data_IF_602005023261
#
_entry.id   IF_602005023261
#
_cell.length_a   1.000
_cell.length_b   1.000
_cell.length_c   1.000
_cell.angle_alpha   90.00
_cell.angle_beta   90.00
_cell.angle_gamma   90.00
#
_symmetry.space_group_name_H-M   'P 1'
#
loop_
_entity.id
_entity.type
_entity.pdbx_description
1 polymer ?
#
# COMPACT_ATOMS: atom_id res chain seq x y z
N UNK A 1 8.12 9.54 68.24
CA UNK A 1 7.06 8.82 69.34
C UNK A 1 6.87 7.86 68.48
N UNK A 2 7.64 6.87 69.04
CA UNK A 2 7.33 5.36 69.56
C UNK A 2 6.36 4.37 68.82
N UNK A 3 7.06 3.31 68.04
CA UNK A 3 6.69 1.67 68.30
C UNK A 3 5.43 1.10 67.93
N UNK A 4 5.49 -0.24 67.14
CA UNK A 4 5.83 -1.32 67.33
C UNK A 4 5.88 -2.02 66.94
N UNK A 5 6.85 -3.00 66.64
CA UNK A 5 7.32 -4.24 65.94
C UNK A 5 6.22 -5.45 66.44
N UNK A 6 5.36 -6.20 65.78
CA UNK A 6 4.87 -7.87 66.54
C UNK A 6 5.58 -8.65 65.18
N UNK A 7 6.46 -9.44 65.19
CA UNK A 7 6.46 -10.93 64.81
C UNK A 7 5.25 -11.80 64.44
N UNK A 8 5.24 -12.54 63.53
CA UNK A 8 3.79 -13.26 63.58
C UNK A 8 4.53 -14.79 62.13
N UNK A 9 5.44 -15.98 62.94
CA UNK A 9 5.05 -17.43 62.59
C UNK A 9 5.43 -17.76 61.15
N UNK A 10 6.27 -18.40 61.05
CA UNK A 10 6.14 -19.45 60.09
C UNK A 10 4.72 -20.59 59.92
N UNK A 11 4.45 -20.66 59.19
CA UNK A 11 3.85 -22.57 59.67
C UNK A 11 4.52 -23.34 57.64
N UNK A 12 4.90 -24.10 58.06
CA UNK A 12 5.34 -25.05 57.22
C UNK A 12 4.55 -26.43 56.98
N UNK A 13 4.09 -25.92 55.92
CA UNK A 13 3.16 -26.72 55.21
C UNK A 13 3.67 -28.00 54.56
N UNK A 14 4.02 -29.06 54.91
CA UNK A 14 4.72 -30.75 54.28
C UNK A 14 3.55 -30.98 53.38
N UNK A 15 3.33 -30.84 51.85
CA UNK A 15 2.52 -31.63 50.86
C UNK A 15 3.57 -32.74 50.17
N UNK A 16 2.71 -34.13 50.31
CA UNK A 16 2.97 -34.96 50.31
C UNK A 16 2.88 -35.32 48.73
N UNK A 17 3.81 -36.00 47.87
CA UNK A 17 4.07 -36.15 46.74
C UNK A 17 3.77 -37.53 46.80
N UNK A 18 2.41 -37.78 45.92
CA UNK A 18 2.43 -39.14 45.21
C UNK A 18 3.06 -39.81 44.21
N UNK A 19 3.97 -41.15 44.17
CA UNK A 19 5.09 -41.13 43.53
C UNK A 19 4.03 -42.33 42.90
N UNK A 20 3.65 -41.87 41.32
CA UNK A 20 3.25 -42.39 40.38
C UNK A 20 4.18 -43.26 39.44
N UNK A 21 4.00 -44.91 39.89
CA UNK A 21 5.11 -45.84 39.18
C UNK A 21 4.22 -45.83 37.54
N UNK A 22 5.96 -46.11 37.20
CA UNK A 22 5.72 -45.70 35.09
C UNK A 22 5.82 -47.67 34.86
N UNK A 23 4.99 -47.71 34.06
CA UNK A 23 4.77 -49.07 33.39
C UNK A 23 5.58 -48.55 31.95
N UNK A 24 6.56 -49.48 31.39
CA UNK A 24 6.97 -49.24 30.45
C UNK A 24 5.75 -49.37 28.66
N UNK A 25 5.76 -48.41 28.42
CA UNK A 25 5.08 -48.66 27.01
C UNK A 25 5.70 -49.12 26.23
N UNK A 26 5.36 -50.44 25.43
CA UNK A 26 6.22 -50.75 24.17
C UNK A 26 6.46 -50.52 22.74
N UNK A 27 7.09 -49.42 22.50
CA UNK A 27 7.47 -48.34 21.19
C UNK A 27 7.66 -49.40 20.23
N UNK A 28 6.71 -49.50 19.61
CA UNK A 28 6.40 -50.54 18.18
C UNK A 28 6.99 -49.02 17.12
N UNK A 29 8.13 -49.52 16.71
CA UNK A 29 8.66 -48.45 15.53
C UNK A 29 8.05 -48.89 14.46
N UNK A 30 7.11 -48.23 13.82
CA UNK A 30 6.81 -48.51 12.24
C UNK A 30 7.71 -47.93 11.55
N UNK A 31 8.88 -47.98 11.28
CA UNK A 31 9.31 -46.88 10.12
C UNK A 31 8.95 -46.68 9.00
N UNK A 32 8.37 -45.78 8.79
CA UNK A 32 7.69 -45.23 7.18
C UNK A 32 8.70 -44.19 6.67
N UNK A 33 9.97 -44.71 6.18
CA UNK A 33 10.90 -43.71 5.59
C UNK A 33 9.78 -43.31 4.03
N UNK A 34 9.27 -42.25 4.37
CA UNK A 34 9.16 -41.18 3.57
C UNK A 34 10.42 -40.81 2.70
N UNK A 35 11.51 -41.26 1.67
CA UNK A 35 12.47 -40.39 1.18
C UNK A 35 11.57 -39.84 0.19
N UNK A 36 11.33 -38.38 0.11
CA UNK A 36 10.90 -37.64 -0.65
C UNK A 36 12.03 -37.10 -1.23
N UNK A 37 12.41 -37.73 -2.42
CA UNK A 37 13.38 -37.24 -3.28
C UNK A 37 13.03 -36.32 -4.12
N UNK A 38 12.70 -34.52 -3.43
CA UNK A 38 12.47 -33.80 -4.51
C UNK A 38 14.23 -33.64 -5.75
N UNK A 39 13.87 -34.48 -6.65
CA UNK A 39 14.63 -33.92 -7.76
C UNK A 39 14.39 -33.11 -8.09
N UNK A 40 14.98 -31.89 -8.24
CA UNK A 40 15.01 -30.94 -8.52
C UNK A 40 15.51 -31.00 -10.25
N UNK A 41 15.14 -31.85 -10.99
CA UNK A 41 15.09 -31.74 -12.11
C UNK A 41 15.35 -30.56 -13.10
N UNK A 42 16.47 -29.76 -12.63
CA UNK A 42 16.89 -28.78 -13.85
C UNK A 42 17.19 -29.05 -15.24
N UNK A 43 15.66 -29.31 -15.53
CA UNK A 43 15.27 -29.48 -17.06
C UNK A 43 16.94 -28.34 -18.14
N UNK A 44 17.60 -29.03 -18.17
CA UNK A 44 18.40 -28.49 -19.39
C UNK A 44 17.95 -28.49 -20.79
N UNK A 45 16.80 -27.70 -20.90
CA UNK A 45 16.18 -27.59 -22.21
C UNK A 45 16.97 -27.57 -23.28
N UNK A 46 17.10 -28.69 -23.97
CA UNK A 46 17.80 -28.56 -25.59
C UNK A 46 16.96 -28.09 -26.31
N UNK A 47 17.14 -27.56 -27.82
CA UNK A 47 17.29 -26.23 -28.66
C UNK A 47 15.55 -26.36 -28.70
N UNK A 48 14.63 -26.23 -27.94
CA UNK A 48 13.04 -26.42 -29.09
C UNK A 48 13.29 -26.42 -30.58
N UNK A 49 13.37 -27.02 -31.38
CA UNK A 49 12.98 -26.98 -32.40
C UNK A 49 11.37 -26.84 -32.81
N UNK A 50 10.85 -26.08 -33.20
CA UNK A 50 9.28 -25.91 -33.62
C UNK A 50 8.24 -24.75 -32.98
N UNK A 51 8.70 -24.42 -32.47
CA UNK A 51 7.86 -22.93 -31.79
C UNK A 51 8.66 -21.62 -32.69
N UNK A 52 7.85 -20.38 -32.41
CA UNK A 52 8.37 -18.70 -32.75
C UNK A 52 9.05 -18.67 -31.70
N UNK A 53 10.31 -18.64 -31.75
CA UNK A 53 11.47 -18.31 -30.64
C UNK A 53 10.86 -16.55 -30.33
N UNK A 54 10.97 -16.26 -28.53
CA UNK A 54 10.30 -15.37 -28.14
C UNK A 54 11.88 -14.37 -28.71
N UNK A 55 11.13 -12.81 -28.99
CA UNK A 55 12.32 -11.89 -29.25
C UNK A 55 11.93 -10.55 -28.48
N UNK A 56 13.25 -9.88 -28.40
CA UNK A 56 13.05 -8.05 -27.82
C UNK A 56 12.12 -7.61 -28.61
N UNK A 57 11.87 -7.21 -29.84
CA UNK A 57 11.55 -6.67 -30.91
C UNK A 57 9.44 -7.05 -30.69
N UNK A 58 9.41 -8.06 -30.94
CA UNK A 58 7.75 -8.25 -30.69
C UNK A 58 7.39 -8.59 -29.80
N UNK A 59 8.44 -9.32 -28.71
CA UNK A 59 7.28 -9.51 -27.48
C UNK A 59 7.80 -8.83 -26.36
N UNK A 60 8.70 -9.10 -26.11
CA UNK A 60 9.48 -8.23 -24.82
C UNK A 60 9.62 -6.83 -24.99
N UNK A 61 9.46 -5.94 -26.08
CA UNK A 61 9.52 -4.39 -25.79
C UNK A 61 8.52 -3.59 -25.43
N UNK A 62 7.00 -4.40 -26.13
CA UNK A 62 5.94 -4.06 -25.83
C UNK A 62 5.29 -4.52 -24.06
N UNK A 63 5.69 -5.34 -23.26
CA UNK A 63 6.05 -5.60 -21.98
C UNK A 63 6.67 -4.34 -21.38
N UNK A 64 7.87 -4.21 -22.02
CA UNK A 64 8.92 -3.26 -20.87
C UNK A 64 8.44 -1.82 -21.31
N UNK A 65 8.45 -1.06 -22.56
CA UNK A 65 7.16 -0.14 -22.25
C UNK A 65 6.01 0.23 -21.51
N UNK A 66 5.00 -0.61 -21.10
CA UNK A 66 3.68 -0.90 -20.77
C UNK A 66 3.98 -0.66 -19.26
N UNK A 67 4.56 -1.69 -18.79
CA UNK A 67 5.35 -2.36 -17.30
C UNK A 67 6.12 -1.53 -16.36
N UNK A 68 7.82 -1.23 -17.41
CA UNK A 68 9.03 -0.95 -16.96
C UNK A 68 9.28 0.39 -16.96
N UNK A 69 9.01 1.41 -18.16
CA UNK A 69 9.68 2.38 -18.45
C UNK A 69 9.11 3.67 -18.15
N UNK A 70 7.60 3.89 -17.00
CA UNK A 70 7.66 4.92 -16.22
C UNK A 70 8.37 4.91 -15.58
N UNK A 71 8.87 3.79 -14.75
CA UNK A 71 9.54 4.17 -13.41
C UNK A 71 11.41 4.15 -14.33
N UNK A 72 11.48 3.29 -14.90
CA UNK A 72 13.07 2.72 -14.62
C UNK A 72 13.48 3.78 -16.17
N UNK A 73 13.67 5.00 -16.40
CA UNK A 73 13.94 6.42 -17.02
C UNK A 73 14.76 7.32 -16.67
N UNK A 74 15.56 7.89 -16.88
CA UNK A 74 16.37 8.94 -16.19
C UNK A 74 15.68 9.62 -15.38
N UNK A 75 15.40 10.31 -14.50
CA UNK A 75 15.59 10.90 -13.72
C UNK A 75 13.88 10.87 -12.76
N UNK A 76 13.25 9.64 -13.25
CA UNK A 76 12.49 8.33 -12.23
C UNK A 76 12.88 7.89 -11.35
N UNK A 77 11.99 7.15 -10.41
CA UNK A 77 12.42 6.51 -9.32
C UNK A 77 13.53 5.42 -9.41
N UNK A 78 13.32 4.39 -10.86
CA UNK A 78 13.77 3.33 -11.17
C UNK A 78 15.49 3.64 -11.19
N UNK A 79 16.42 2.91 -10.47
CA UNK A 79 17.76 3.13 -10.17
C UNK A 79 18.38 3.32 -12.06
N UNK A 80 17.79 2.40 -12.81
CA UNK A 80 18.63 2.23 -13.94
C UNK A 80 17.61 2.02 -14.94
N UNK A 81 18.02 3.01 -16.26
CA UNK A 81 17.67 3.01 -17.41
C UNK A 81 16.81 1.32 -17.86
N UNK A 82 15.82 1.55 -18.77
CA UNK A 82 15.22 0.00 -19.22
C UNK A 82 14.51 0.94 -20.70
N UNK A 83 15.31 1.62 -21.54
CA UNK A 83 14.64 2.42 -22.43
C UNK A 83 15.38 2.00 -23.77
N UNK A 84 15.73 1.05 -23.63
CA UNK A 84 16.64 0.70 -24.76
C UNK A 84 16.95 -1.17 -24.93
N UNK A 85 16.97 -2.04 -25.66
CA UNK A 85 16.93 -2.98 -25.76
C UNK A 85 18.67 -3.47 -25.19
N UNK A 86 19.78 -2.58 -25.12
CA UNK A 86 21.04 -2.77 -24.66
C UNK A 86 21.00 -2.49 -22.93
N UNK A 87 19.93 -1.46 -23.22
CA UNK A 87 19.83 -1.48 -20.96
C UNK A 87 18.82 -3.17 -20.16
N UNK A 88 18.05 -3.28 -21.09
CA UNK A 88 17.28 -4.71 -20.77
C UNK A 88 18.11 -5.27 -20.40
N UNK A 89 18.76 -5.82 -21.88
CA UNK A 89 19.50 -6.77 -22.07
C UNK A 89 21.17 -6.90 -20.86
N UNK A 90 21.30 -5.82 -20.86
CA UNK A 90 22.53 -5.37 -19.18
C UNK A 90 21.79 -6.09 -18.28
N UNK A 91 20.21 -5.92 -17.92
CA UNK A 91 20.06 -5.80 -16.70
C UNK A 91 18.88 -7.47 -16.37
N UNK A 92 19.10 -8.35 -17.34
CA UNK A 92 18.33 -9.55 -17.87
C UNK A 92 18.06 -10.50 -16.78
N UNK A 93 19.27 -10.60 -16.02
CA UNK A 93 19.24 -11.61 -14.57
C UNK A 93 19.15 -10.97 -13.56
N UNK A 94 18.67 -9.89 -13.17
CA UNK A 94 17.75 -9.22 -12.59
C UNK A 94 16.53 -8.89 -12.80
N UNK A 95 16.29 -8.50 -13.81
CA UNK A 95 14.66 -8.73 -14.30
C UNK A 95 14.12 -10.04 -14.61
N UNK A 96 15.25 -11.28 -14.65
CA UNK A 96 14.32 -12.73 -14.78
C UNK A 96 14.12 -12.84 -12.50
N UNK A 97 15.12 -12.25 -11.78
CA UNK A 97 14.99 -12.54 -10.81
C UNK A 97 13.64 -11.97 -10.06
N UNK A 98 13.74 -10.58 -10.16
CA UNK A 98 12.39 -9.74 -9.84
C UNK A 98 11.13 -10.11 -10.43
N UNK A 99 11.08 -10.62 -11.98
CA UNK A 99 9.86 -11.14 -12.43
C UNK A 99 9.03 -11.86 -11.71
N UNK A 100 10.11 -13.28 -11.84
CA UNK A 100 9.71 -14.62 -10.86
C UNK A 100 9.57 -14.80 -9.78
N UNK A 101 10.20 -13.90 -9.08
CA UNK A 101 9.58 -13.81 -7.30
C UNK A 101 8.26 -12.47 -6.97
N UNK A 102 8.01 -12.32 -8.49
CA UNK A 102 6.85 -10.76 -8.46
C UNK A 102 7.04 -9.89 -7.57
N UNK A 103 8.40 -9.39 -7.82
CA UNK A 103 8.95 -8.08 -6.77
C UNK A 103 8.83 -6.96 -7.63
N UNK A 104 9.20 -7.16 -8.83
CA UNK A 104 8.88 -6.26 -9.99
C UNK A 104 7.62 -6.69 -10.73
N UNK A 105 7.25 -5.68 -11.64
CA UNK A 105 6.73 -3.99 -11.00
C UNK A 105 6.36 -4.56 -9.85
N UNK A 106 6.41 -3.67 -8.76
CA UNK A 106 6.01 -3.60 -7.17
C UNK A 106 4.30 -3.52 -6.97
N UNK A 107 4.03 -5.01 -7.17
CA UNK A 107 2.22 -4.78 -7.05
C UNK A 107 2.00 -6.38 -6.23
N UNK A 108 1.43 -5.68 -4.55
CA UNK A 108 2.02 -7.01 -3.88
C UNK A 108 0.63 -7.91 -3.35
N UNK A 109 -0.42 -7.12 -4.09
CA UNK A 109 -1.91 -7.94 -3.90
C UNK A 109 -1.71 -8.91 -3.95
N UNK A 110 -2.78 -9.94 -3.28
CA UNK A 110 -2.90 -11.58 -3.35
C UNK A 110 -3.53 -11.43 -4.72
N UNK A 111 -3.33 -12.12 -5.43
CA UNK A 111 -4.06 -12.23 -6.79
C UNK A 111 -4.91 -13.40 -6.81
N UNK A 112 -5.41 -14.13 -5.74
CA UNK A 112 -6.58 -15.24 -5.69
C UNK A 112 -7.39 -15.01 -4.83
N UNK A 113 -7.19 -14.27 -4.01
CA UNK A 113 -8.46 -13.52 -2.86
C UNK A 113 -8.67 -12.28 -2.67
N UNK A 114 -10.16 -12.03 -2.58
CA UNK A 114 -10.32 -10.33 -2.45
C UNK A 114 -11.10 -10.06 -3.94
N UNK A 115 -10.89 -8.53 -3.24
CA UNK A 115 -11.16 -7.78 -4.94
C UNK A 115 -9.88 -8.27 -5.70
N UNK A 116 -10.06 -8.15 -7.38
CA UNK A 116 -8.89 -8.28 -7.95
C UNK A 116 -8.96 -7.08 -9.25
N UNK A 117 -9.62 -6.14 -9.13
CA UNK A 117 -9.93 -5.00 -10.34
C UNK A 117 -9.86 -3.67 -9.72
N UNK A 118 -8.19 -3.04 -10.45
CA UNK A 118 -7.81 -1.76 -9.54
C UNK A 118 -7.37 -1.39 -10.58
N UNK A 119 -7.75 -0.17 -10.40
CA UNK A 119 -7.53 1.30 -11.18
C UNK A 119 -5.93 1.41 -12.03
N UNK A 120 -5.18 1.27 -11.17
CA UNK A 120 -3.98 1.47 -11.01
C UNK A 120 -2.96 0.23 -11.27
N UNK A 121 -3.67 -1.09 -11.57
CA UNK A 121 -3.13 -2.74 -11.74
C UNK A 121 -1.86 -2.34 -12.57
N UNK A 122 -0.68 -2.24 -12.05
CA UNK A 122 0.56 -2.47 -13.15
C UNK A 122 1.04 -3.75 -12.58
N UNK A 123 0.96 -4.84 -12.33
CA UNK A 123 1.14 -5.98 -12.41
C UNK A 123 1.75 -6.77 -14.04
N UNK A 124 2.26 -7.83 -13.37
CA UNK A 124 2.68 -9.02 -14.52
C UNK A 124 1.61 -10.35 -15.23
N UNK A 125 0.78 -9.92 -15.94
CA UNK A 125 0.05 -11.48 -16.52
C UNK A 125 1.41 -12.75 -16.12
N UNK A 126 0.94 -13.94 -15.84
CA UNK A 126 1.48 -14.77 -15.75
C UNK A 126 2.44 -15.46 -17.25
N UNK A 127 1.60 -15.03 -17.99
CA UNK A 127 2.29 -15.44 -19.61
C UNK A 127 3.29 -14.09 -19.83
N UNK A 128 3.54 -12.55 -19.38
CA UNK A 128 3.89 -11.94 -19.79
C UNK A 128 5.41 -12.01 -18.53
N UNK A 129 5.03 -13.07 -17.88
CA UNK A 129 6.06 -13.37 -16.68
C UNK A 129 7.33 -14.79 -17.74
N UNK A 130 6.19 -15.38 -18.40
CA UNK A 130 6.54 -16.60 -19.06
C UNK A 130 8.03 -15.96 -20.34
N UNK A 131 6.56 -14.79 -20.95
CA UNK A 131 7.61 -14.27 -21.68
C UNK A 131 8.95 -13.34 -21.74
N UNK A 132 8.94 -13.03 -20.20
CA UNK A 132 10.38 -12.72 -19.84
C UNK A 132 11.29 -13.26 -19.51
N UNK A 133 10.64 -14.24 -18.73
CA UNK A 133 11.98 -15.37 -18.30
C UNK A 133 12.19 -16.48 -19.82
N UNK A 134 11.28 -16.70 -20.45
CA UNK A 134 11.54 -17.29 -21.74
C UNK A 134 12.72 -16.65 -22.92
N UNK A 135 12.22 -15.33 -22.71
CA UNK A 135 13.39 -15.02 -23.34
C UNK A 135 15.01 -14.95 -23.58
N UNK A 136 15.07 -14.01 -21.89
CA UNK A 136 15.89 -14.23 -20.80
C UNK A 136 17.03 -15.86 -20.88
N UNK A 137 16.05 -16.51 -20.64
CA UNK A 137 16.53 -17.98 -20.96
C UNK A 137 16.96 -18.79 -22.03
N UNK A 138 16.31 -17.78 -23.19
CA UNK A 138 17.02 -18.07 -24.75
C UNK A 138 18.42 -17.64 -25.03
N UNK A 139 18.84 -16.66 -24.57
CA UNK A 139 20.25 -15.56 -24.45
C UNK A 139 19.70 -14.39 -25.08
N UNK A 140 18.30 -13.85 -24.72
CA UNK A 140 18.17 -12.22 -25.08
C UNK A 140 18.11 -11.77 -26.82
N UNK A 141 17.20 -13.01 -27.69
CA UNK A 141 17.60 -12.64 -28.78
C UNK A 141 16.82 -10.94 -29.28
N UNK A 142 17.75 -10.31 -30.19
CA UNK A 142 16.92 -8.76 -30.39
C UNK A 142 15.39 -9.21 -31.31
N UNK A 143 15.47 -10.14 -32.34
CA UNK A 143 14.77 -10.41 -33.22
C UNK A 143 14.69 -9.03 -34.79
N UNK A 144 13.76 -9.39 -35.35
CA UNK A 144 13.46 -7.94 -36.53
C UNK A 144 13.63 -6.49 -35.87
N UNK A 145 14.27 -5.57 -36.06
CA UNK A 145 13.91 -4.25 -35.65
C UNK A 145 12.77 -3.68 -35.96
N UNK A 146 12.29 -4.30 -36.89
CA UNK A 146 11.22 -3.55 -37.54
C UNK A 146 10.01 -4.00 -36.91
N UNK A 147 9.84 -4.84 -36.30
CA UNK A 147 9.07 -5.23 -35.18
C UNK A 147 8.49 -4.52 -33.65
N UNK A 148 9.87 -3.95 -33.54
CA UNK A 148 9.77 -2.89 -32.54
C UNK A 148 8.27 -1.74 -32.48
N UNK A 149 8.03 -1.71 -31.05
CA UNK A 149 6.28 -1.07 -31.16
C UNK A 149 6.75 0.22 -30.96
N UNK A 150 6.33 1.59 -31.71
CA UNK A 150 6.60 2.57 -31.67
C UNK A 150 6.72 2.78 -30.29
N UNK A 151 7.83 4.38 -29.81
CA UNK A 151 7.86 4.90 -28.98
C UNK A 151 6.62 5.39 -28.23
N UNK A 152 6.69 5.03 -26.64
CA UNK A 152 5.83 5.55 -26.17
C UNK A 152 6.23 7.06 -25.50
N UNK A 153 4.76 7.61 -25.10
CA UNK A 153 5.32 8.72 -24.16
C UNK A 153 5.55 8.52 -22.58
N UNK A 154 6.44 9.07 -22.20
CA UNK A 154 6.66 8.83 -21.05
C UNK A 154 6.56 9.84 -19.83
N UNK A 155 5.76 9.49 -18.89
CA UNK A 155 5.72 11.09 -18.09
C UNK A 155 6.85 11.54 -17.65
N UNK A 156 6.88 12.75 -17.98
CA UNK A 156 8.04 13.48 -17.52
C UNK A 156 7.75 13.45 -15.76
N UNK A 157 9.14 13.34 -15.08
CA UNK A 157 9.00 13.25 -14.01
C UNK A 157 9.35 14.53 -13.00
N UNK A 158 9.47 15.68 -13.71
CA UNK A 158 9.18 16.66 -13.67
C UNK A 158 8.15 18.18 -13.31
N UNK A 159 7.11 17.27 -14.14
CA UNK A 159 5.87 17.57 -14.25
C UNK A 159 4.98 17.23 -13.37
N UNK A 160 3.56 17.58 -13.61
CA UNK A 160 2.97 17.20 -12.65
C UNK A 160 1.89 15.87 -13.79
N UNK A 161 1.88 14.49 -12.81
CA UNK A 161 1.14 13.62 -14.12
C UNK A 161 -0.27 13.88 -14.36
N UNK A 162 -1.05 14.33 -13.75
CA UNK A 162 -2.03 15.24 -13.84
C UNK A 162 -2.19 16.29 -15.12
N UNK A 163 -1.78 16.60 -15.54
CA UNK A 163 -1.23 17.92 -15.69
C UNK A 163 -2.16 17.66 -17.43
N UNK A 164 -1.55 16.77 -18.30
CA UNK A 164 -2.03 16.32 -19.33
C UNK A 164 -3.09 16.03 -19.38
N UNK A 165 -3.73 15.39 -18.58
CA UNK A 165 -5.55 15.10 -18.42
C UNK A 165 -6.31 16.42 -17.82
N UNK A 166 -5.58 17.21 -16.85
CA UNK A 166 -6.50 18.03 -16.30
C UNK A 166 -6.31 19.42 -16.70
N UNK A 167 -5.44 19.60 -17.09
CA UNK A 167 -4.24 20.70 -17.38
C UNK A 167 -3.52 21.47 -15.57
N UNK A 168 -2.96 22.63 -16.43
CA UNK A 168 -2.34 23.12 -14.88
C UNK A 168 -3.24 23.02 -13.41
N UNK A 169 -2.34 23.10 -12.70
CA UNK A 169 -3.38 22.29 -11.03
C UNK A 169 -3.48 23.95 -10.66
N UNK A 170 -5.03 24.31 -10.02
CA UNK A 170 -5.15 25.12 -9.56
C UNK A 170 -4.87 25.76 -8.31
N UNK A 171 -4.41 25.43 -7.62
CA UNK A 171 -3.45 25.39 -6.48
C UNK A 171 -2.08 24.18 -5.98
N UNK A 172 -0.69 25.17 -5.87
CA UNK A 172 0.38 24.48 -5.56
C UNK A 172 0.74 24.91 -4.22
N UNK A 173 0.83 24.09 -3.11
CA UNK A 173 0.77 24.37 -1.52
C UNK A 173 2.48 23.30 -1.63
N UNK A 174 3.57 24.08 -1.36
CA UNK A 174 4.86 23.62 -0.81
C UNK A 174 5.44 23.89 0.80
N UNK A 175 5.43 22.62 1.24
CA UNK A 175 6.33 23.04 2.10
C UNK A 175 7.25 23.97 2.60
N UNK A 176 7.82 24.78 3.51
CA UNK A 176 9.11 25.28 3.83
C UNK A 176 10.08 24.35 3.37
N UNK A 177 11.50 24.95 3.25
CA UNK A 177 12.37 24.02 2.61
C UNK A 177 13.36 23.72 4.05
N UNK A 178 13.88 22.64 3.87
CA UNK A 178 14.42 21.92 4.68
C UNK A 178 15.72 21.17 4.19
N UNK A 179 17.07 20.97 5.28
CA UNK A 179 18.50 20.58 4.73
C UNK A 179 18.54 19.41 5.75
N UNK A 180 18.62 18.12 5.09
CA UNK A 180 18.95 16.92 5.65
C UNK A 180 20.58 16.80 5.43
N UNK A 181 20.63 16.24 6.60
CA UNK A 181 22.24 15.96 6.75
C UNK A 181 22.47 14.77 5.96
N UNK A 182 24.24 14.55 5.42
CA UNK A 182 24.70 13.73 4.98
C UNK A 182 24.35 11.86 5.49
N UNK A 183 24.41 12.13 6.84
CA UNK A 183 24.44 11.28 8.16
C UNK A 183 23.97 11.71 9.45
N UNK A 184 22.52 11.26 9.10
CA UNK A 184 21.58 10.93 10.23
C UNK A 184 20.59 9.90 10.45
N UNK A 185 20.18 9.92 11.70
CA UNK A 185 18.89 8.85 11.34
C UNK A 185 17.50 9.91 10.88
N UNK A 186 16.97 8.56 10.81
CA UNK A 186 15.39 8.95 9.71
C UNK A 186 15.14 10.33 10.46
N UNK A 187 14.40 11.41 9.67
CA UNK A 187 14.28 12.66 10.22
C UNK A 187 12.57 12.58 9.79
N UNK A 188 11.88 13.17 10.86
CA UNK A 188 10.42 13.83 10.31
C UNK A 188 10.17 15.31 10.63
N UNK A 189 9.77 16.42 9.42
CA UNK A 189 9.72 17.31 9.36
C UNK A 189 8.22 17.64 9.10
N UNK A 190 7.59 18.54 10.00
CA UNK A 190 6.48 18.86 10.10
C UNK A 190 6.38 20.37 10.26
N UNK A 191 6.54 21.40 9.04
CA UNK A 191 6.30 22.45 9.17
C UNK A 191 4.61 22.82 8.68
N UNK A 192 4.14 23.85 9.26
CA UNK A 192 2.37 23.97 9.11
C UNK A 192 2.50 25.09 8.04
N UNK A 193 2.02 25.38 6.83
CA UNK A 193 1.90 25.98 5.98
C UNK A 193 0.28 26.61 5.43
N UNK A 194 -0.08 27.76 5.21
CA UNK A 194 -1.41 28.54 4.88
C UNK A 194 -1.53 27.59 3.21
N UNK A 195 -2.91 27.64 3.21
CA UNK A 195 -3.23 26.85 1.94
C UNK A 195 -3.70 28.05 0.77
N UNK A 196 -4.22 29.36 1.43
CA UNK A 196 -4.73 30.42 0.31
C UNK A 196 -5.66 30.48 -0.04
N UNK A 197 -6.84 29.42 0.53
CA UNK A 197 -8.01 29.08 -0.03
C UNK A 197 -8.43 30.67 0.69
N UNK A 198 -10.05 31.13 0.28
CA UNK A 198 -10.69 31.92 0.40
C UNK A 198 -11.72 31.86 0.43
N UNK A 199 -12.46 30.98 -0.15
CA UNK A 199 -13.49 30.60 -0.29
C UNK A 199 -13.86 28.87 -0.25
N UNK A 200 -14.74 28.52 -0.39
CA UNK A 200 -14.73 27.03 0.31
C UNK A 200 -14.32 26.43 -1.23
N UNK A 201 -13.83 25.33 -1.73
CA UNK A 201 -13.94 24.47 -3.10
C UNK A 201 -13.79 23.56 -2.69
N UNK A 202 -14.24 22.72 -3.33
CA UNK A 202 -14.39 21.09 -3.94
C UNK A 202 -13.02 20.71 -4.42
N UNK A 203 -12.23 19.76 -3.72
CA UNK A 203 -10.84 18.86 -4.97
C UNK A 203 -11.44 18.02 -5.66
N UNK A 204 -11.13 17.76 -6.59
CA UNK A 204 -11.41 16.80 -7.52
C UNK A 204 -10.20 15.92 -7.50
N UNK A 205 -8.70 16.49 -7.75
CA UNK A 205 -7.31 15.62 -7.88
C UNK A 205 -6.47 15.89 -6.91
N UNK A 206 -5.34 15.03 -6.17
CA UNK A 206 -4.51 15.62 -5.30
C UNK A 206 -2.92 15.07 -6.41
N UNK A 207 -2.24 15.53 -6.46
CA UNK A 207 -0.34 15.09 -6.87
C UNK A 207 0.10 15.61 -5.50
N UNK A 208 1.01 14.95 -5.01
CA UNK A 208 2.23 15.15 -4.28
C UNK A 208 3.56 14.27 -4.53
N UNK A 209 4.41 15.65 -4.63
CA UNK A 209 6.04 14.98 -5.09
C UNK A 209 7.10 15.80 -3.91
N UNK A 210 8.29 15.53 -4.49
CA UNK A 210 9.31 16.16 -4.13
C UNK A 210 9.48 17.62 -5.18
N UNK A 211 9.89 18.57 -4.78
CA UNK A 211 9.81 19.71 -5.87
C UNK A 211 11.15 19.68 -6.66
N UNK A 212 12.12 18.74 -6.42
CA UNK A 212 13.19 18.10 -6.70
C UNK A 212 13.27 17.06 -7.74
N UNK A 213 13.33 16.46 -8.65
CA UNK A 213 13.19 14.79 -8.99
C UNK A 213 14.54 13.80 -8.23
N UNK A 214 15.86 15.17 -8.04
CA UNK A 214 17.01 14.44 -7.16
C UNK A 214 16.47 14.32 -5.60
N UNK A 215 15.44 14.88 -5.02
CA UNK A 215 15.12 15.02 -3.60
C UNK A 215 14.13 13.28 -3.47
N UNK A 216 13.73 12.73 -4.18
CA UNK A 216 13.00 11.58 -4.35
C UNK A 216 13.42 10.69 -3.71
N UNK A 217 14.86 10.64 -3.58
CA UNK A 217 15.76 9.82 -3.14
C UNK A 217 15.82 9.88 -1.64
N UNK A 218 15.46 10.90 -1.23
CA UNK A 218 15.52 11.28 0.01
C UNK A 218 14.36 11.21 1.19
N UNK A 219 13.12 11.36 0.19
CA UNK A 219 11.85 11.16 0.80
C UNK A 219 11.24 10.20 0.72
N UNK A 220 11.04 9.24 1.80
CA UNK A 220 10.56 7.96 1.72
C UNK A 220 8.71 8.30 1.86
N UNK A 221 8.10 8.77 2.16
CA UNK A 221 6.54 9.41 2.05
C UNK A 221 6.56 10.28 3.07
N UNK A 222 5.35 10.89 2.95
CA UNK A 222 4.59 12.18 3.42
C UNK A 222 3.52 12.08 3.49
N UNK A 223 3.14 12.81 4.47
CA UNK A 223 1.22 12.62 5.51
C UNK A 223 0.88 14.21 4.87
N UNK A 224 -0.11 14.97 4.74
CA UNK A 224 -0.51 15.88 4.70
C UNK A 224 -2.00 15.73 5.35
N UNK A 225 -1.93 16.67 6.28
CA UNK A 225 -3.34 17.21 7.07
C UNK A 225 -3.91 18.22 7.10
N UNK A 226 -4.53 18.19 7.37
CA UNK A 226 -5.44 19.67 6.70
C UNK A 226 -6.39 19.99 7.86
N UNK A 227 -5.43 21.09 7.97
CA UNK A 227 -6.01 21.93 9.49
C UNK A 227 -6.93 23.38 8.89
N UNK A 228 -8.58 22.64 9.48
CA UNK A 228 -9.85 23.81 8.98
C UNK A 228 -10.72 23.42 10.11
N UNK A 229 -11.49 24.59 10.20
CA UNK A 229 -12.63 24.99 11.32
C UNK A 229 -13.69 24.12 10.48
N UNK A 230 -14.39 23.25 11.07
CA UNK A 230 -15.82 22.61 10.20
C UNK A 230 -16.99 22.97 10.92
N UNK A 231 -16.66 23.42 11.87
CA UNK A 231 -17.86 24.15 12.86
C UNK A 231 -19.14 24.89 12.23
N UNK A 232 -19.95 24.88 12.21
CA UNK A 232 -21.26 25.79 11.63
C UNK A 232 -20.63 25.24 9.88
N UNK A 233 -20.17 24.64 9.78
CA UNK A 233 -20.52 24.03 7.97
C UNK A 233 -21.78 23.58 7.59
N UNK A 234 -22.67 24.20 7.36
CA UNK A 234 -23.84 23.90 6.96
C UNK A 234 -24.33 24.15 4.72
N UNK A 235 -24.87 22.91 4.59
CA UNK A 235 -25.14 22.91 2.99
C UNK A 235 -24.12 22.53 2.05
N UNK A 236 -23.15 21.96 2.63
CA UNK A 236 -21.96 21.53 1.66
C UNK A 236 -21.85 19.69 2.04
N UNK A 237 -22.50 19.23 1.55
CA UNK A 237 -22.95 17.77 1.10
C UNK A 237 -22.11 17.07 2.42
N UNK A 238 -22.68 17.49 3.19
CA UNK A 238 -22.02 16.57 4.56
C UNK A 238 -23.26 16.40 5.19
N UNK A 239 -22.61 14.49 5.60
CA UNK A 239 -23.03 13.65 6.78
C UNK A 239 -23.00 14.21 7.69
N UNK A 240 -23.57 13.87 9.22
CA UNK A 240 -22.81 13.95 10.25
C UNK A 240 -21.61 12.66 10.61
N UNK A 241 -21.23 12.25 9.71
CA UNK A 241 -20.47 10.89 9.83
C UNK A 241 -18.85 11.24 8.44
N UNK A 242 -19.00 12.83 7.80
CA UNK A 242 -18.23 13.02 6.56
C UNK A 242 -16.99 14.10 7.35
N UNK A 243 -17.09 14.51 8.41
CA UNK A 243 -16.63 15.60 9.47
C UNK A 243 -15.38 15.04 9.43
N UNK A 244 -13.98 15.38 8.75
CA UNK A 244 -12.66 15.67 9.02
C UNK A 244 -12.55 16.14 10.41
N UNK A 245 -11.98 15.14 11.72
CA UNK A 245 -11.63 16.22 12.63
C UNK A 245 -10.62 17.29 12.66
N UNK A 246 -10.72 18.21 12.78
CA UNK A 246 -9.45 19.40 13.12
C UNK A 246 -7.96 18.88 12.66
N UNK A 247 -7.13 19.13 11.61
CA UNK A 247 -6.16 18.28 11.52
C UNK A 247 -6.80 16.58 10.92
N UNK A 248 -7.61 16.39 10.33
CA UNK A 248 -7.65 14.70 9.64
C UNK A 248 -6.56 14.81 8.38
N UNK A 249 -6.20 13.69 8.19
CA UNK A 249 -5.51 13.46 7.30
C UNK A 249 -6.02 13.29 5.65
N UNK A 250 -5.48 14.18 5.34
CA UNK A 250 -5.89 14.79 3.96
C UNK A 250 -5.47 14.17 2.60
N UNK A 251 -4.58 14.12 2.85
CA UNK A 251 -3.36 13.04 1.62
C UNK A 251 -1.94 12.43 1.94
N UNK A 252 -1.71 11.55 1.77
CA UNK A 252 -0.54 10.71 1.77
C UNK A 252 -0.08 10.50 0.49
N UNK A 253 1.42 10.39 0.03
CA UNK A 253 2.02 9.88 -0.43
C UNK A 253 3.06 9.19 -0.16
N UNK A 254 3.57 8.44 -0.99
CA UNK A 254 4.68 6.88 -0.72
C UNK A 254 5.76 6.87 -1.96
N UNK A 255 6.62 6.66 -2.24
CA UNK A 255 6.95 6.08 -3.17
C UNK A 255 6.24 4.63 -3.78
N UNK A 256 5.89 5.12 -5.28
CA UNK A 256 5.22 4.34 -5.71
C UNK A 256 3.32 4.52 -6.20
N UNK A 257 2.84 5.91 -5.11
CA UNK A 257 2.20 6.52 -5.28
C UNK A 257 2.15 7.49 -6.34
N UNK A 258 1.39 7.90 -7.28
CA UNK A 258 1.29 9.06 -8.00
C UNK A 258 -0.10 10.24 -7.90
N UNK A 259 -1.00 10.00 -8.45
CA UNK A 259 -2.12 10.95 -7.82
C UNK A 259 -3.34 10.32 -7.68
N UNK A 260 -4.03 10.79 -6.61
CA UNK A 260 -5.70 10.64 -6.90
C UNK A 260 -6.41 11.43 -7.20
N UNK A 261 -6.82 10.41 -8.15
CA UNK A 261 -8.36 11.21 -8.34
C UNK A 261 -9.56 10.74 -7.92
N UNK A 262 -10.42 12.11 -7.73
CA UNK A 262 -11.71 10.87 -6.41
C UNK A 262 -12.36 10.89 -7.46
N UNK A 263 -13.69 9.68 -7.56
CA UNK A 263 -14.67 9.32 -8.36
C UNK A 263 -15.57 10.71 -8.80
N UNK A 264 -16.19 11.07 -9.65
CA UNK A 264 -16.81 12.30 -10.38
C UNK A 264 -17.62 12.23 -9.46
N UNK A 265 -18.42 11.80 -8.85
CA UNK A 265 -19.61 12.39 -7.45
C UNK A 265 -19.44 12.94 -6.22
N UNK A 266 -17.73 12.70 -6.19
CA UNK A 266 -17.07 12.65 -4.78
C UNK A 266 -15.99 13.59 -4.91
N UNK A 267 -15.86 14.28 -3.41
CA UNK A 267 -14.68 15.08 -3.14
C UNK A 267 -13.72 15.17 -1.71
N UNK A 268 -13.21 15.97 -1.53
CA UNK A 268 -12.44 16.52 -0.34
C UNK A 268 -12.82 17.95 -0.39
N UNK A 269 -13.34 18.82 0.83
CA UNK A 269 -13.64 19.79 1.13
C UNK A 269 -11.99 20.90 1.74
N UNK A 270 -12.15 22.14 0.96
CA UNK A 270 -11.36 22.95 1.70
C UNK A 270 -11.83 24.01 1.77
N UNK A 271 -11.48 24.82 2.95
CA UNK A 271 -12.31 26.07 3.93
C UNK A 271 -11.41 27.34 3.51
N UNK A 272 -11.77 28.24 3.34
CA UNK A 272 -11.12 29.29 3.87
C UNK A 272 -10.31 29.62 5.38
N UNK A 273 -8.95 29.77 4.86
CA UNK A 273 -8.24 30.07 5.92
C UNK A 273 -7.44 28.68 6.67
N UNK A 274 -7.76 27.99 6.00
CA UNK A 274 -7.39 26.44 5.70
C UNK A 274 -5.81 26.34 5.99
N UNK A 275 -4.79 24.75 6.43
CA UNK A 275 -3.43 24.74 6.14
C UNK A 275 -3.34 23.80 6.11
N UNK A 276 -1.82 23.36 5.66
CA UNK A 276 -1.24 22.02 5.48
C UNK A 276 -0.56 21.57 6.92
N UNK A 277 -0.04 20.85 7.60
CA UNK A 277 0.49 20.41 8.27
C UNK A 277 1.08 19.22 7.37
N UNK A 278 2.22 19.52 7.32
CA UNK A 278 3.37 18.87 6.40
C UNK A 278 3.88 17.02 7.52
N UNK A 279 4.06 16.03 7.00
CA UNK A 279 4.67 14.90 8.21
C UNK A 279 5.45 14.63 6.83
N UNK A 280 7.03 15.01 6.80
CA UNK A 280 8.05 14.23 5.30
C UNK A 280 9.05 13.30 6.60
N UNK A 281 8.31 12.32 6.18
CA UNK A 281 10.21 10.99 6.52
C UNK A 281 11.17 11.17 5.58
N UNK A 282 12.00 11.53 6.25
CA UNK A 282 13.56 11.45 4.83
C UNK A 282 14.48 10.08 5.49
N UNK A 283 15.09 10.26 4.99
CA UNK A 283 16.43 9.39 5.65
C UNK A 283 17.49 9.82 4.37
N UNK A 284 18.69 9.72 5.16
CA UNK A 284 19.99 10.00 4.68
C UNK A 284 20.89 9.09 3.84
N UNK A 285 21.12 10.17 2.46
CA UNK A 285 22.13 9.06 1.52
C UNK A 285 23.42 9.01 1.27
N UNK A 286 24.10 9.41 2.41
CA UNK A 286 25.74 9.79 2.34
C UNK A 286 25.66 11.50 2.21
N UNK A 287 25.36 11.94 1.42
CA UNK A 287 25.56 13.33 0.98
C UNK A 287 24.59 14.87 1.67
N UNK A 288 25.08 15.51 1.81
CA UNK A 288 24.21 16.70 2.43
C UNK A 288 23.24 17.12 1.03
N UNK A 289 21.55 17.22 1.49
CA UNK A 289 20.75 18.28 0.65
C UNK A 289 19.95 19.47 1.26
N UNK A 290 20.50 19.73 0.45
CA UNK A 290 19.68 21.41 1.35
C UNK A 290 19.09 22.16 0.16
N UNK A 291 17.94 22.72 1.31
CA UNK A 291 16.75 23.37 0.43
C UNK A 291 15.83 22.54 -0.41
N UNK A 292 15.67 21.26 0.48
CA UNK A 292 14.59 20.50 -0.18
C UNK A 292 13.30 20.99 0.31
N UNK A 293 12.18 20.46 -0.52
CA UNK A 293 10.99 20.64 -0.26
C UNK A 293 9.91 19.31 -0.88
N UNK A 294 8.63 19.68 -0.37
CA UNK A 294 7.60 18.51 -1.22
C UNK A 294 6.58 20.06 -1.41
N UNK A 295 6.12 19.27 -2.38
CA UNK A 295 4.67 19.93 -2.96
C UNK A 295 3.73 19.63 -3.29
N UNK A 296 2.51 19.76 -3.14
CA UNK A 296 0.94 19.15 -3.28
C UNK A 296 -0.02 20.26 -4.53
N UNK A 297 -0.25 19.49 -5.63
CA UNK A 297 -1.26 19.74 -6.63
C UNK A 297 -2.30 19.61 -6.03
N UNK A 298 -3.53 20.32 -6.48
CA UNK A 298 -4.60 20.78 -6.01
C UNK A 298 -5.29 21.17 -7.44
N UNK A 299 -6.41 20.11 -7.71
CA UNK A 299 -7.26 20.18 -8.65
C UNK A 299 -8.67 20.42 -7.99
N UNK A 300 -9.64 21.41 -8.59
CA UNK A 300 -10.91 21.65 -8.07
C UNK A 300 -11.79 21.16 -9.01
N UNK A 301 -13.13 21.31 -8.66
CA UNK A 301 -13.90 21.65 -8.93
C UNK A 301 -14.69 22.94 -9.92
N UNK A 302 -15.09 23.09 -10.39
CA UNK A 302 -15.53 24.08 -11.19
C UNK A 302 -16.21 25.06 -9.47
N UNK A 303 -15.78 26.74 -9.52
CA UNK A 303 -16.47 27.46 -8.34
C UNK A 303 -18.11 26.88 -8.56
N UNK A 304 -18.67 26.62 -7.48
CA UNK A 304 -19.75 27.00 -7.16
C UNK A 304 -20.16 25.25 -7.32
N UNK A 305 -19.69 24.53 -7.74
CA UNK A 305 -19.77 22.92 -7.84
C UNK A 305 -19.67 22.32 -6.80
N UNK A 306 -20.76 21.84 -6.27
CA UNK A 306 -21.08 21.14 -4.74
C UNK A 306 -20.96 19.02 -4.99
N UNK A 307 -20.03 18.60 -5.13
CA UNK A 307 -20.01 17.05 -5.64
C UNK A 307 -21.02 16.21 -4.42
N UNK A 308 -21.64 15.35 -4.75
CA UNK A 308 -22.67 14.41 -4.26
C UNK A 308 -22.29 13.85 -2.99
N UNK A 309 -21.06 13.64 -2.95
CA UNK A 309 -20.53 12.79 -1.72
C UNK A 309 -18.84 13.53 -1.73
N UNK A 310 -18.46 13.42 -0.21
CA UNK A 310 -17.06 13.40 0.04
C UNK A 310 -16.36 12.25 1.01
N UNK A 311 -15.62 12.23 0.32
CA UNK A 311 -14.15 11.36 0.19
C UNK A 311 -13.29 11.77 1.41
N UNK A 312 -13.32 11.04 2.79
CA UNK A 312 -12.70 11.03 3.59
C UNK A 312 -11.60 9.60 4.06
N UNK A 313 -10.33 10.14 4.32
CA UNK A 313 -9.59 9.62 4.43
C UNK A 313 -9.20 9.31 5.75
N UNK A 314 -9.57 7.86 6.29
CA UNK A 314 -9.51 7.17 7.50
C UNK A 314 -8.04 6.94 7.65
N UNK A 315 -7.89 7.09 8.56
CA UNK A 315 -6.28 6.36 9.48
C UNK A 315 -6.87 5.39 10.46
N UNK A 316 -6.84 4.05 9.93
CA UNK A 316 -7.15 3.21 10.41
C UNK A 316 -6.42 2.00 11.13
N UNK A 317 -5.57 2.94 12.45
CA UNK A 317 -4.58 2.38 12.93
C UNK A 317 -4.40 1.02 13.96
N UNK A 318 -4.17 0.10 13.81
CA UNK A 318 -4.02 -0.87 14.17
C UNK A 318 -4.05 -0.88 15.91
N UNK A 319 -2.92 -0.13 16.15
CA UNK A 319 -2.40 0.17 16.96
C UNK A 319 -1.97 1.70 18.39
N UNK A 320 -2.87 2.51 18.21
CA UNK A 320 -2.22 3.41 18.04
C UNK A 320 -1.78 3.47 19.97
N UNK A 321 -0.50 3.46 20.04
CA UNK A 321 0.31 3.89 20.97
C UNK A 321 0.47 2.89 21.74
N UNK A 322 0.30 1.77 22.40
CA UNK A 322 0.34 0.97 23.31
C UNK A 322 0.02 -0.46 23.11
N UNK A 323 -0.47 -1.31 21.65
CA UNK A 323 -0.72 -2.15 21.83
C UNK A 323 -0.03 -2.85 20.45
N UNK A 324 0.88 -2.61 19.94
CA UNK A 324 2.07 -3.27 19.11
C UNK A 324 3.45 -3.36 20.02
N UNK A 325 3.30 -4.86 20.23
CA UNK A 325 3.73 -5.53 21.11
C UNK A 325 4.82 -7.06 20.75
N UNK A 326 5.81 -6.93 20.23
CA UNK A 326 6.22 -7.93 19.06
C UNK A 326 7.64 -7.89 20.13
N UNK A 327 7.85 -9.56 20.77
CA UNK A 327 8.88 -9.82 21.00
C UNK A 327 9.92 -10.63 20.55
N UNK A 328 11.03 -10.69 21.12
CA UNK A 328 11.94 -10.90 20.90
C UNK A 328 11.89 -12.11 20.12
N UNK A 329 12.25 -12.45 18.41
CA UNK A 329 12.39 -14.25 18.10
C UNK A 329 10.98 -14.77 17.62
N UNK A 330 10.07 -13.67 17.58
CA UNK A 330 8.63 -14.02 17.58
C UNK A 330 7.93 -13.56 16.28
N UNK A 331 6.87 -14.56 16.20
CA UNK A 331 5.65 -13.72 15.01
C UNK A 331 4.27 -13.85 15.86
N UNK A 332 4.45 -12.56 15.35
CA UNK A 332 3.15 -11.49 15.84
C UNK A 332 1.96 -10.92 15.04
N UNK A 333 0.90 -11.44 15.66
CA UNK A 333 -0.37 -11.05 14.71
C UNK A 333 -1.44 -10.11 15.62
N UNK A 334 -1.49 -8.95 14.68
CA UNK A 334 -2.07 -7.84 15.44
C UNK A 334 -3.48 -8.05 14.58
N UNK A 335 -4.42 -7.36 15.56
CA UNK A 335 -6.07 -7.36 14.85
C UNK A 335 -6.76 -6.31 15.62
N UNK A 336 -7.16 -5.49 15.14
CA UNK A 336 -8.19 -4.28 15.30
C UNK A 336 -9.45 -4.10 14.46
N UNK A 337 -10.25 -3.60 15.11
CA UNK A 337 -11.78 -3.51 13.53
C UNK A 337 -12.01 -1.57 14.12
N UNK A 338 -12.76 -1.52 12.66
CA UNK A 338 -13.51 -0.15 12.57
C UNK A 338 -15.05 -0.52 12.17
N UNK A 339 -16.12 -0.01 12.90
CA UNK A 339 -17.74 -0.11 12.67
C UNK A 339 -17.91 1.01 12.13
N UNK A 340 -18.69 0.62 10.82
CA UNK A 340 -19.47 1.29 9.93
C UNK A 340 -20.04 2.72 10.64
N UNK A 341 -20.60 3.36 10.76
CA UNK A 341 -21.54 4.20 10.64
C UNK A 341 -22.62 4.86 10.58
N UNK A 342 -22.20 4.63 9.01
CA UNK A 342 -23.17 5.05 7.79
C UNK A 342 -22.67 3.68 6.54
N UNK A 343 -23.54 4.15 5.68
CA UNK A 343 -23.15 3.10 4.40
C UNK A 343 -22.22 3.90 3.41
N UNK A 344 -21.10 2.74 3.01
CA UNK A 344 -19.47 3.29 2.58
C UNK A 344 -19.46 2.85 1.22
N UNK A 345 -18.68 3.35 0.14
CA UNK A 345 -18.10 2.88 -0.75
C UNK A 345 -16.35 2.94 -0.38
N UNK A 346 -15.44 1.66 -0.25
CA UNK A 346 -14.33 2.30 -0.08
C UNK A 346 -13.83 2.19 -1.15
N UNK A 347 -12.75 3.57 -1.28
CA UNK A 347 -12.06 3.79 -2.87
C UNK A 347 -10.83 2.86 -3.21
N UNK A 348 -9.93 2.43 -1.92
CA UNK A 348 -8.78 1.82 -1.79
C UNK A 348 -7.93 1.05 -0.48
N UNK A 349 -7.48 0.35 -0.58
CA UNK A 349 -6.69 -0.32 0.37
C UNK A 349 -5.39 -0.14 0.33
N UNK A 350 -4.34 0.80 1.48
CA UNK A 350 -3.33 1.31 1.42
C UNK A 350 -2.31 0.31 3.12
N UNK A 351 -2.01 -0.79 2.87
CA UNK A 351 -1.53 -1.36 4.22
C UNK A 351 0.36 -0.54 4.57
N UNK A 352 0.29 -0.39 5.77
CA UNK A 352 1.45 0.68 5.86
C UNK A 352 2.19 -0.78 7.25
N UNK A 353 3.24 -1.17 6.89
CA UNK A 353 3.94 -1.80 7.98
C UNK A 353 5.72 -1.18 7.55
N UNK A 354 6.51 -1.42 8.78
CA UNK A 354 8.20 -1.49 8.50
C UNK A 354 9.09 -2.88 8.22
N UNK A 355 10.01 -2.81 8.65
CA UNK A 355 10.36 -3.60 8.28
C UNK A 355 10.32 -5.39 8.52
N UNK A 356 9.67 -5.23 9.91
CA UNK A 356 9.09 -7.02 10.21
C UNK A 356 7.84 -7.04 9.64
N UNK A 357 6.76 -6.29 8.96
CA UNK A 357 6.14 -6.14 8.39
C UNK A 357 6.17 -7.54 7.59
N UNK A 358 5.06 -8.40 7.03
CA UNK A 358 4.99 -9.60 6.50
C UNK A 358 3.60 -10.00 5.51
N UNK A 359 2.58 -9.68 6.38
CA UNK A 359 1.14 -9.39 5.47
C UNK A 359 0.00 -8.55 6.53
N UNK A 360 -1.23 -8.15 5.40
CA UNK A 360 -2.08 -7.31 5.83
C UNK A 360 -3.25 -7.90 5.41
N UNK A 361 -4.32 -7.72 6.30
CA UNK A 361 -5.87 -7.95 5.50
C UNK A 361 -6.53 -7.14 5.89
N UNK A 362 -7.44 -7.08 5.17
CA UNK A 362 -9.22 -6.55 5.46
C UNK A 362 -10.00 -7.22 5.16
N UNK A 363 -11.17 -7.57 6.18
CA UNK A 363 -11.62 -8.69 5.98
C UNK A 363 -13.16 -7.56 6.27
N UNK A 364 -14.52 -7.85 5.87
CA UNK A 364 -15.82 -7.43 6.16
C UNK A 364 -16.39 -8.22 6.54
N UNK A 365 -17.04 -7.75 7.98
CA UNK A 365 -18.05 -8.66 8.60
C UNK A 365 -19.55 -8.09 8.73
N UNK A 366 -20.13 -8.30 7.90
CA UNK A 366 -21.49 -7.48 7.55
C UNK A 366 -22.76 -7.80 8.85
N UNK A 367 -23.50 -7.25 9.00
CA UNK A 367 -24.43 -7.13 9.97
C UNK A 367 -25.24 -8.41 10.23
N UNK A 368 -25.69 -9.42 9.47
CA UNK A 368 -26.04 -10.51 8.96
C UNK A 368 -25.23 -11.98 9.52
N UNK A 369 -24.17 -11.06 9.91
CA UNK A 369 -22.82 -12.01 10.60
C UNK A 369 -21.66 -12.99 8.92
N UNK A 370 -22.41 -12.66 7.80
CA UNK A 370 -21.58 -12.91 6.41
C UNK A 370 -20.16 -11.89 6.71
N UNK A 371 -19.13 -12.89 6.34
CA UNK A 371 -17.61 -12.60 6.35
C UNK A 371 -17.39 -12.35 4.63
N UNK A 372 -16.37 -11.12 4.62
CA UNK A 372 -15.66 -11.38 3.05
C UNK A 372 -14.08 -10.61 3.49
N UNK A 373 -13.38 -11.41 2.71
CA UNK A 373 -11.93 -10.98 2.65
C UNK A 373 -11.80 -9.77 1.44
N UNK A 374 -12.16 -8.83 1.95
CA UNK A 374 -12.12 -7.41 0.88
C UNK A 374 -10.59 -7.22 0.18
N UNK A 375 -9.49 -7.27 1.46
CA UNK A 375 -8.00 -7.60 0.19
C UNK A 375 -7.04 -7.65 1.05
N UNK A 376 -6.23 -8.67 0.90
CA UNK A 376 -4.95 -8.96 1.61
C UNK A 376 -3.55 -8.79 0.82
N UNK A 377 -2.56 -8.61 1.66
CA UNK A 377 -1.11 -7.96 0.98
C UNK A 377 -0.33 -9.64 1.80
N UNK A 378 0.19 -10.80 1.15
CA UNK A 378 0.79 -11.75 1.78
C UNK A 378 2.11 -11.94 1.90
N UNK A 379 2.88 -10.87 0.91
CA UNK A 379 4.40 -10.81 0.53
C UNK A 379 4.65 -9.49 0.90
N UNK A 380 4.21 -8.57 1.77
CA UNK A 380 4.16 -7.01 2.18
C UNK A 380 5.57 -6.52 2.06
N UNK A 381 6.14 -5.59 1.27
CA UNK A 381 7.43 -5.02 1.02
C UNK A 381 7.72 -4.05 1.90
N UNK A 382 7.93 -3.52 2.46
CA UNK A 382 8.64 -2.46 3.45
C UNK A 382 8.90 -1.16 2.70
N UNK A 383 9.27 -1.03 1.44
CA UNK A 383 10.07 -0.08 0.57
C UNK A 383 9.06 0.42 -0.51
N UNK A 384 7.68 -0.28 -0.51
CA UNK A 384 6.43 -0.01 -0.92
C UNK A 384 5.51 -0.05 -0.60
N UNK A 385 4.87 1.31 -0.11
CA UNK A 385 3.47 1.71 -0.10
C UNK A 385 2.63 1.24 -0.70
N UNK A 386 2.24 0.62 -1.67
CA UNK A 386 1.25 0.69 -2.79
C UNK A 386 -0.28 0.86 -2.65
N UNK A 387 -0.93 1.72 -3.17
CA UNK A 387 -2.44 1.89 -3.24
C UNK A 387 -2.99 1.59 -3.84
N UNK A 388 -3.83 0.36 -3.53
CA UNK A 388 -4.21 -0.24 -4.06
C UNK A 388 -5.93 0.40 -4.83
N UNK A 389 -6.21 1.19 -5.82
CA UNK A 389 -7.23 2.40 -5.85
C UNK A 389 -8.44 1.11 -6.33
N UNK A 390 -9.35 0.63 -5.83
CA UNK A 390 -10.65 -0.22 -6.53
C UNK A 390 -11.03 0.29 -7.68
N UNK A 391 -11.26 -0.62 -9.23
CA UNK A 391 -12.05 0.40 -9.67
C UNK A 391 -13.93 0.65 -9.30
N UNK A 392 -14.14 1.72 -9.87
CA UNK A 392 -15.18 1.81 -9.06
C UNK A 392 -16.56 1.19 -9.30
N UNK A 393 -16.58 0.12 -10.35
CA UNK A 393 -17.26 -0.80 -10.61
C UNK A 393 -17.24 -2.05 -9.30
N UNK A 394 -16.12 -1.99 -8.80
CA UNK A 394 -15.60 -3.16 -8.02
C UNK A 394 -15.75 -3.11 -6.65
N UNK A 395 -15.45 -1.43 -6.38
CA UNK A 395 -15.06 -1.04 -5.00
C UNK A 395 -16.30 -1.21 -3.90
N UNK A 396 -16.20 -1.63 -2.90
CA UNK A 396 -17.07 -2.41 -2.02
C UNK A 396 -17.76 -1.10 -1.37
N UNK A 397 -19.20 -1.86 -1.86
CA UNK A 397 -20.11 -1.30 -1.10
C UNK A 397 -20.60 -1.71 0.13
N UNK A 398 -20.35 -1.24 1.38
CA UNK A 398 -20.62 -1.75 2.58
C UNK A 398 -21.74 -1.10 3.03
N UNK A 399 -22.67 -1.90 3.85
CA UNK A 399 -23.97 -1.35 4.77
C UNK A 399 -23.04 -0.92 5.75
N UNK A 400 -24.08 0.52 6.72
CA UNK A 400 -24.26 1.12 8.09
C UNK A 400 -23.94 -0.64 8.89
N UNK A 401 -23.18 -0.74 10.10
CA UNK A 401 -22.86 -1.58 10.85
C UNK A 401 -21.87 -2.67 10.49
N UNK A 402 -21.70 -2.68 9.57
CA UNK A 402 -20.27 -3.69 8.95
C UNK A 402 -19.49 -3.21 9.77
N UNK A 403 -18.64 -4.35 10.47
CA UNK A 403 -17.40 -4.23 11.03
C UNK A 403 -16.09 -4.34 10.25
N UNK A 404 -15.13 -3.52 9.81
CA UNK A 404 -14.05 -3.66 9.02
C UNK A 404 -13.08 -4.65 9.82
N UNK A 405 -12.29 -5.35 9.69
CA UNK A 405 -11.42 -6.58 10.34
C UNK A 405 -9.96 -6.10 9.93
N UNK A 406 -9.02 -5.12 10.58
CA UNK A 406 -7.57 -5.55 10.07
C UNK A 406 -6.61 -6.41 10.71
N UNK A 407 -5.97 -7.18 9.98
CA UNK A 407 -5.18 -7.84 10.35
C UNK A 407 -3.69 -7.82 9.94
N UNK A 408 -2.70 -7.87 10.71
CA UNK A 408 -1.40 -7.61 10.40
C UNK A 408 -0.62 -8.82 10.91
N UNK A 409 0.46 -9.05 10.07
CA UNK A 409 0.94 -9.98 10.75
C UNK A 409 2.64 -9.69 10.17
N UNK A 410 3.48 -9.70 11.70
CA UNK A 410 5.05 -9.18 11.89
C UNK A 410 5.67 -10.62 12.08
N UNK A 411 7.13 -10.40 11.39
CA UNK A 411 8.07 -11.49 11.95
C UNK A 411 9.24 -10.61 12.53
N UNK A 412 9.91 -10.86 13.64
CA UNK A 412 11.00 -10.76 14.66
C UNK A 412 12.19 -11.76 14.37
N UNK A 413 11.48 -12.37 13.80
CA UNK A 413 12.82 -13.88 13.69
C UNK A 413 13.77 -13.21 13.10
N UNK A 414 15.23 -14.37 12.76
CA UNK A 414 15.82 -13.93 12.36
C UNK A 414 15.77 -14.72 10.95
N UNK A 415 15.10 -15.23 10.54
CA UNK A 415 14.36 -15.80 9.34
C UNK A 415 13.89 -14.58 8.16
N UNK A 416 13.73 -13.44 9.02
CA UNK A 416 13.68 -12.10 8.39
C UNK A 416 14.40 -11.39 7.70
N UNK A 417 14.87 -11.22 6.91
CA UNK A 417 16.33 -10.43 6.44
C UNK A 417 16.14 -9.26 6.25
N UNK A 418 15.14 -8.62 6.59
CA UNK A 418 14.62 -7.02 6.72
C UNK A 418 14.88 -6.88 8.48
N UNK A 419 15.06 -7.67 9.21
CA UNK A 419 15.02 -7.48 10.36
C UNK A 419 16.25 -7.26 10.99
N UNK A 420 16.15 -6.00 11.88
CA UNK A 420 17.97 -5.36 12.46
C UNK A 420 18.55 -5.87 13.39
N UNK A 421 17.33 -6.69 14.32
CA UNK A 421 18.01 -7.08 15.14
C UNK A 421 17.01 -8.06 15.86
N UNK A 422 16.76 -9.37 15.38
CA UNK A 422 15.52 -10.25 16.01
C UNK A 422 15.72 -10.22 17.46
N UNK A 423 16.57 -9.76 18.45
CA UNK A 423 16.70 -9.73 19.88
C UNK A 423 15.94 -8.99 20.55
N UNK A 424 15.65 -7.41 19.88
CA UNK A 424 14.88 -6.58 20.59
C UNK A 424 13.56 -6.89 20.23
N UNK A 425 13.12 -6.08 21.82
CA UNK A 425 11.38 -5.79 21.43
C UNK A 425 11.35 -5.15 21.03
N UNK A 426 10.14 -4.68 19.99
CA UNK A 426 9.61 -3.73 19.59
C UNK A 426 8.21 -3.67 19.60
N UNK A 427 8.26 -2.21 19.53
CA UNK A 427 6.92 -1.85 19.74
C UNK A 427 7.03 -0.62 18.40
N UNK A 428 5.31 0.21 18.53
CA UNK A 428 4.89 1.50 17.67
C UNK A 428 6.22 2.44 17.81
N UNK A 429 6.49 3.06 16.91
CA UNK A 429 6.80 3.87 16.55
C UNK A 429 7.60 4.89 15.58
N UNK A 430 7.76 6.09 14.83
CA UNK A 430 7.57 6.57 13.78
C UNK A 430 9.20 6.23 13.24
N UNK A 431 10.25 5.74 13.58
CA UNK A 431 11.30 5.43 12.69
C UNK A 431 11.47 3.98 12.11
N UNK A 432 12.03 3.86 11.26
CA UNK A 432 11.57 2.42 10.30
C UNK A 432 12.34 1.05 10.67
N UNK A 433 13.03 1.51 12.12
CA UNK A 433 13.58 0.01 13.05
C UNK A 433 12.41 0.01 13.93
N UNK A 434 11.57 0.78 14.29
CA UNK A 434 10.45 0.84 15.49
C UNK A 434 9.59 -0.10 13.78
N UNK A 435 8.48 -0.17 14.89
CA UNK A 435 6.94 -0.61 13.82
C UNK A 435 5.94 0.23 13.92
N UNK A 436 4.85 -0.24 12.64
CA UNK A 436 3.41 0.21 12.58
C UNK A 436 2.93 -0.58 12.20
N UNK A 437 1.37 -0.28 12.29
CA UNK A 437 0.43 -1.53 11.42
C UNK A 437 -0.87 -0.82 11.47
N UNK A 438 -0.87 -0.11 10.29
CA UNK A 438 -2.16 0.53 9.84
C UNK A 438 -2.43 1.02 7.99
N UNK A 439 -4.02 1.12 7.95
CA UNK A 439 -4.43 1.57 6.58
C UNK A 439 -4.75 2.54 6.84
N UNK A 440 -4.28 3.20 5.22
CA UNK A 440 -5.13 4.58 4.80
C UNK A 440 -5.99 3.75 3.58
N UNK A 441 -7.35 4.19 4.22
CA UNK A 441 -8.29 4.13 3.45
C UNK A 441 -9.36 5.18 2.91
N UNK A 442 -9.39 5.70 1.50
CA UNK A 442 -10.87 6.58 1.40
C UNK A 442 -12.04 5.98 1.32
N UNK A 443 -12.79 6.62 2.50
CA UNK A 443 -14.45 6.22 2.47
C UNK A 443 -14.93 7.09 1.30
N UNK A 444 -16.06 6.48 0.87
CA UNK A 444 -17.28 7.89 0.23
C UNK A 444 -18.05 7.39 0.78
N UNK A 445 -19.06 8.06 1.93
CA UNK A 445 -20.28 7.70 2.56
C UNK A 445 -21.45 8.09 1.90
N UNK A 446 -22.39 7.49 1.94
CA UNK A 446 -23.07 7.14 1.22
C UNK A 446 -24.96 7.27 2.03
N UNK A 447 -26.00 8.06 1.53
CA UNK A 447 -27.27 7.86 1.74
C UNK A 447 -27.96 6.27 1.66
N UNK A 448 -28.75 6.06 2.55
CA UNK A 448 -29.18 4.75 3.06
C UNK A 448 -29.83 4.15 1.40
N UNK A 449 -30.59 4.85 0.75
CA UNK A 449 -31.24 4.89 -0.29
C UNK A 449 -30.67 4.66 -1.47
N UNK A 450 -29.45 5.52 -2.27
CA UNK A 450 -28.81 5.53 -2.65
C UNK A 450 -27.67 4.32 -2.96
N UNK A 451 -27.29 4.14 -1.47
CA UNK A 451 -26.93 2.26 -1.15
C UNK A 451 -27.21 1.59 -1.64
N UNK A 452 -28.44 1.48 -1.52
CA UNK A 452 -29.95 0.41 -1.51
C UNK A 452 -29.64 0.27 -3.55
N UNK A 453 -30.37 1.48 -3.74
CA UNK A 453 -29.78 1.59 -5.22
C UNK A 453 -28.84 1.18 -5.90
N UNK A 454 -27.05 1.44 -5.64
CA UNK A 454 -26.35 1.25 -6.26
C UNK A 454 -26.03 -0.54 -5.96
N UNK A 455 -26.25 -1.23 -4.81
CA UNK A 455 -26.23 -2.78 -4.65
C UNK A 455 -27.23 -3.19 -5.53
N UNK A 456 -28.39 -2.73 -5.81
CA UNK A 456 -29.76 -2.92 -6.96
C UNK A 456 -28.96 -3.20 -8.45
N UNK A 457 -28.23 -2.19 -8.74
CA UNK A 457 -27.64 -1.77 -9.85
C UNK A 457 -26.41 -2.99 -10.23
N UNK A 458 -25.34 -2.89 -9.41
CA UNK A 458 -24.49 -4.27 -9.32
C UNK A 458 -25.08 -5.57 -9.47
N UNK A 459 -26.27 -5.73 -8.97
CA UNK A 459 -27.13 -7.15 -8.81
C UNK A 459 -27.73 -7.42 -10.14
N UNK A 460 -28.11 -6.48 -10.85
CA UNK A 460 -28.63 -6.28 -12.43
C UNK A 460 -27.75 -6.50 -13.50
N UNK A 461 -26.74 -5.97 -13.27
CA UNK A 461 -25.43 -6.07 -14.26
C UNK A 461 -24.64 -7.51 -14.07
N UNK A 462 -24.37 -7.93 -13.01
CA UNK A 462 -24.26 -9.26 -12.48
C UNK A 462 -24.75 -10.22 -13.17
N UNK A 463 -25.72 -9.87 -13.35
CA UNK A 463 -27.09 -11.15 -13.90
C UNK A 463 -27.32 -11.21 -15.44
N UNK A 464 -27.12 -9.76 -15.96
CA UNK A 464 -27.15 -9.74 -17.32
C UNK A 464 -25.59 -9.87 -18.06
N UNK A 465 -24.53 -9.85 -17.14
CA UNK A 465 -23.04 -10.30 -17.57
C UNK A 465 -22.98 -12.01 -17.59
N UNK A 466 -23.26 -12.20 -16.68
CA UNK A 466 -23.35 -13.88 -16.47
C UNK A 466 -25.00 -14.45 -17.61
N UNK A 467 -25.42 -13.89 -18.49
CA UNK A 467 -26.01 -14.66 -19.19
C UNK A 467 -25.73 -14.56 -20.50
N UNK A 468 -25.78 -15.79 -21.08
CA UNK A 468 -24.92 -16.38 -22.47
C UNK A 468 -25.18 -15.66 -23.15
N UNK A 469 -24.71 -15.43 -24.61
CA UNK A 469 -25.15 -14.46 -25.57
C UNK A 469 -26.41 -15.36 -26.25
N UNK A 470 -27.28 -14.82 -26.74
CA UNK A 470 -28.24 -15.03 -27.38
C UNK A 470 -27.94 -15.55 -28.70
N UNK A 471 -27.99 -16.82 -28.83
CA UNK A 471 -27.89 -17.66 -30.04
C UNK A 471 -28.22 -16.89 -31.44
#
# INVERSE_FOLDING_TARGET
MTHDVLSGAARSFLRLVPLFAFAPVLAVRVGAQVTTQVATQVAAGGPRTGAPRVTYARDVAPIIQQKCQACHQPGSIGPMSLLSYDDVKQYALEIRERVSERTMPPWHIDRTVGIQHFKNDRSLTDAQVATLIDWIDDGTPMGDPKELPPPIKLPDPNRWQLEEEMGAPDLVIRSTPYTLAARTQDKWFRPVVETGVTEPRWVRAIEVKPVRVGDRRIVHHVLAYLLQAEDGVTGLASTAHDHQTNGGLFMEWAVGKTAQIFPDDAGKLMLPSSRIRWEVHMHAIGQVVEDSQVEMAIYFYPKGYVPKHRTVLQFLDLTRGTNLDIPPGEKTVTQNFFVLQAPARLENFQPHMHLRGRAMSLEAVYPDGRKELISSVSNFQWNWHINYVYDTEYAPLLPKGTTLVFTAWHDNTAANPNNPDPRQWVGWGDRTVDEMAHNWIDFTYLEQDEFAQMVAARKAKAVKDAKPPAP
#
